data_IF_319055862195
#
_entry.id   IF_319055862195
#
_cell.length_a   1.000
_cell.length_b   1.000
_cell.length_c   1.000
_cell.angle_alpha   90.00
_cell.angle_beta   90.00
_cell.angle_gamma   90.00
#
_symmetry.space_group_name_H-M   'P 1'
#
loop_
_entity.id
_entity.type
_entity.pdbx_description
1 polymer ?
#
# COMPACT_ATOMS: atom_id res chain seq x y z
N UNK A 1 -5.90 6.07 14.33
CA UNK A 1 -5.82 7.50 13.91
C UNK A 1 -6.68 8.16 13.15
N UNK A 2 -7.17 9.21 13.09
CA UNK A 2 -7.63 10.14 13.01
C UNK A 2 -7.67 10.01 11.36
N UNK A 3 -8.69 10.08 10.39
CA UNK A 3 -8.43 10.30 9.08
C UNK A 3 -7.85 11.45 8.40
N UNK A 4 -8.37 12.66 9.50
CA UNK A 4 -7.50 14.18 8.79
C UNK A 4 -5.98 13.32 8.90
N UNK A 5 -5.17 13.41 9.62
CA UNK A 5 -3.91 12.53 10.16
C UNK A 5 -3.29 11.39 9.06
N UNK A 6 -4.33 10.80 8.60
CA UNK A 6 -3.80 9.34 7.96
C UNK A 6 -3.07 10.46 6.44
N UNK A 7 -4.71 11.16 6.04
CA UNK A 7 -4.66 12.03 4.97
C UNK A 7 -3.10 13.34 4.78
N UNK A 8 -3.27 13.40 5.90
CA UNK A 8 -1.69 14.93 5.76
C UNK A 8 -0.51 13.84 5.88
N UNK A 9 -0.44 12.41 6.45
CA UNK A 9 0.84 11.98 6.01
C UNK A 9 1.06 11.60 4.58
N UNK A 10 -0.04 11.10 4.11
CA UNK A 10 -0.08 10.30 2.66
C UNK A 10 0.12 11.48 1.77
N UNK A 11 -0.32 12.82 1.71
CA UNK A 11 -0.08 13.76 0.61
C UNK A 11 1.38 14.43 1.32
N UNK A 12 1.95 14.28 2.35
CA UNK A 12 3.23 14.86 2.09
C UNK A 12 4.41 13.85 1.75
N UNK A 13 4.06 12.37 2.57
CA UNK A 13 4.96 11.31 1.89
C UNK A 13 4.93 10.65 0.85
N UNK A 14 4.17 10.34 0.24
CA UNK A 14 3.41 9.91 -1.02
C UNK A 14 4.21 10.46 -2.16
N UNK A 15 4.48 11.60 -2.30
CA UNK A 15 5.21 12.04 -3.25
C UNK A 15 6.22 11.82 -3.80
N UNK A 16 7.02 11.98 -2.84
CA UNK A 16 8.67 11.28 -2.33
C UNK A 16 8.78 9.99 -2.69
N UNK A 17 7.78 9.16 -1.87
CA UNK A 17 8.31 7.54 -2.29
C UNK A 17 7.81 7.30 -3.56
N UNK A 18 6.75 8.12 -4.61
CA UNK A 18 5.78 7.56 -5.86
C UNK A 18 7.59 8.20 -6.50
N UNK A 19 8.30 9.13 -6.59
CA UNK A 19 9.60 9.43 -7.28
C UNK A 19 10.37 8.24 -7.10
N UNK A 20 11.03 8.43 -5.42
CA UNK A 20 11.64 7.15 -5.44
C UNK A 20 11.90 5.95 -6.10
N UNK A 21 10.27 5.76 -6.30
CA UNK A 21 10.17 4.69 -7.06
C UNK A 21 9.95 4.53 -8.86
N UNK A 22 9.65 5.31 -9.10
CA UNK A 22 9.44 5.80 -10.73
C UNK A 22 7.92 5.07 -10.80
N UNK A 23 7.13 5.46 -10.10
CA UNK A 23 6.03 5.10 -10.13
C UNK A 23 5.32 6.67 -10.59
N UNK A 24 4.00 6.22 -10.83
CA UNK A 24 2.88 6.64 -10.85
C UNK A 24 1.50 6.86 -10.62
N UNK A 25 1.51 5.63 -9.81
CA UNK A 25 0.46 4.97 -9.20
C UNK A 25 -0.69 6.04 -8.71
N UNK A 26 -2.16 6.01 -8.54
CA UNK A 26 -2.61 6.87 -7.87
C UNK A 26 -3.45 6.51 -6.58
N UNK A 27 -3.77 7.32 -5.41
CA UNK A 27 -4.06 6.77 -4.19
C UNK A 27 -5.84 6.74 -4.53
N UNK A 28 -6.22 6.00 -3.67
CA UNK A 28 -7.73 6.37 -3.26
C UNK A 28 -7.89 5.66 -1.87
N UNK A 29 -8.55 6.20 -1.12
CA UNK A 29 -8.72 5.99 0.15
C UNK A 29 -10.32 5.33 0.21
N UNK A 30 -10.19 4.10 1.01
CA UNK A 30 -11.36 3.68 1.46
C UNK A 30 -11.41 3.47 3.20
N UNK A 31 -12.68 3.35 3.84
CA UNK A 31 -12.61 2.97 5.08
C UNK A 31 -12.12 1.13 5.32
N UNK A 32 -12.61 0.28 4.54
CA UNK A 32 -11.86 -1.13 4.57
C UNK A 32 -12.26 -1.60 2.85
N UNK A 33 -12.10 -2.63 2.76
CA UNK A 33 -12.33 -3.28 1.68
C UNK A 33 -14.02 -3.35 1.40
N UNK A 34 -14.30 -3.37 1.91
CA UNK A 34 -16.41 -4.11 2.13
C UNK A 34 -16.28 -2.45 1.67
N UNK A 35 -16.48 -1.30 2.07
CA UNK A 35 -16.95 0.12 1.65
C UNK A 35 -16.33 -0.02 0.05
N UNK A 36 -15.30 -0.21 -0.18
CA UNK A 36 -14.42 0.24 -1.84
C UNK A 36 -15.26 -0.95 -2.47
N UNK A 37 -15.71 -2.31 -1.76
CA UNK A 37 -16.58 -3.50 -3.11
C UNK A 37 -18.01 -2.54 -3.00
N UNK A 38 -18.74 -1.87 -2.04
CA UNK A 38 -20.06 -1.88 -1.87
C UNK A 38 -20.54 -0.62 -1.97
N UNK A 39 -19.52 0.38 -1.11
CA UNK A 39 -19.87 1.61 -0.89
C UNK A 39 -20.47 1.94 0.43
N UNK A 40 -20.68 0.90 1.05
CA UNK A 40 -20.92 1.20 2.63
C UNK A 40 -19.50 1.23 3.81
N UNK A 41 -19.81 1.94 4.62
CA UNK A 41 -18.58 2.20 5.32
C UNK A 41 -19.06 1.70 6.19
N UNK A 42 -17.70 1.13 7.63
CA UNK A 42 -18.30 0.55 8.77
C UNK A 42 -18.55 -0.62 8.40
N UNK A 43 -18.23 -1.25 7.81
CA UNK A 43 -18.68 -2.38 7.29
C UNK A 43 -17.43 -3.52 7.95
N UNK A 44 -17.64 -4.62 8.87
CA UNK A 44 -16.60 -5.03 9.19
C UNK A 44 -16.49 -6.64 8.78
N UNK A 45 -15.12 -7.67 8.50
CA UNK A 45 -14.59 -8.28 8.66
C UNK A 45 -13.24 -8.77 8.62
N UNK A 46 -12.76 -10.06 7.85
CA UNK A 46 -11.92 -10.88 8.49
C UNK A 46 -10.00 -10.25 7.67
N UNK A 47 -11.10 -9.27 7.00
CA UNK A 47 -9.72 -9.24 5.60
C UNK A 47 -8.61 -8.18 6.18
N UNK A 48 -8.13 -8.32 6.27
CA UNK A 48 -6.33 -7.62 7.22
C UNK A 48 -5.38 -6.87 6.41
N UNK A 49 -6.17 -6.83 5.23
CA UNK A 49 -5.11 -5.65 4.30
C UNK A 49 -5.19 -4.23 4.81
N UNK A 50 -3.96 -3.73 5.05
CA UNK A 50 -4.12 -2.30 5.03
C UNK A 50 -3.94 -1.62 3.93
N UNK A 51 -3.77 -2.44 2.52
CA UNK A 51 -3.58 -1.65 1.54
C UNK A 51 -3.47 -2.70 0.25
N UNK A 52 -3.87 -2.21 -1.33
CA UNK A 52 -3.69 -3.19 -1.90
C UNK A 52 -3.21 -2.31 -3.44
N UNK A 53 -2.61 -2.64 -4.13
CA UNK A 53 -2.35 -1.91 -5.65
C UNK A 53 -2.74 -2.82 -6.75
N UNK A 54 -3.71 -2.05 -6.84
CA UNK A 54 -4.51 -2.74 -8.49
C UNK A 54 -4.15 -2.09 -10.31
N UNK A 55 -3.40 -3.48 -10.42
CA UNK A 55 -2.51 -3.49 -11.62
C UNK A 55 -3.58 -2.38 -13.10
N UNK A 56 -4.78 -2.77 -12.89
CA UNK A 56 -6.09 -2.79 -14.26
C UNK A 56 -5.97 -1.20 -13.99
N UNK A 57 -5.93 -0.42 -12.92
CA UNK A 57 -6.21 0.91 -13.06
C UNK A 57 -4.98 1.99 -12.33
N UNK A 58 -4.18 1.23 -11.96
CA UNK A 58 -3.06 1.65 -11.73
C UNK A 58 -3.20 2.72 -10.29
N UNK A 59 -3.33 1.99 -9.83
CA UNK A 59 -4.30 2.85 -8.12
C UNK A 59 -4.23 2.20 -7.05
N UNK A 60 -3.61 2.17 -5.77
CA UNK A 60 -3.30 2.07 -4.31
C UNK A 60 -4.67 2.16 -3.68
N UNK A 61 -4.85 1.42 -3.15
CA UNK A 61 -6.44 1.33 -2.48
C UNK A 61 -5.74 1.23 -1.23
N UNK A 62 -5.30 2.12 -0.42
CA UNK A 62 -5.34 2.27 1.30
C UNK A 62 -6.73 2.63 1.94
N UNK A 63 -6.82 1.57 2.78
CA UNK A 63 -7.38 0.90 4.09
C UNK A 63 -7.88 1.88 5.34
N UNK A 64 -8.50 2.28 5.74
CA UNK A 64 -8.17 3.67 7.03
C UNK A 64 -8.04 2.98 8.26
N UNK A 65 -9.18 1.91 8.11
CA UNK A 65 -9.49 1.47 9.15
C UNK A 65 -8.45 0.73 9.82
N UNK A 66 -7.43 0.41 8.88
CA UNK A 66 -6.28 -0.85 9.19
C UNK A 66 -5.06 -0.61 9.38
N UNK A 67 -4.84 1.66 9.55
CA UNK A 67 -3.80 2.36 9.49
C UNK A 67 -3.44 2.81 10.60
N UNK A 68 -2.86 2.27 11.71
CA UNK A 68 -2.96 2.64 13.35
C UNK A 68 -1.77 3.36 13.44
N UNK A 69 -0.79 3.48 12.60
CA UNK A 69 0.64 4.22 13.23
C UNK A 69 1.12 5.25 12.31
N UNK A 70 2.10 5.75 11.53
CA UNK A 70 2.40 6.44 10.80
C UNK A 70 3.09 5.26 10.41
N UNK A 71 4.28 4.62 11.11
CA UNK A 71 5.16 3.37 10.07
C UNK A 71 4.03 2.43 9.38
N UNK A 72 2.47 2.28 10.15
CA UNK A 72 1.63 1.24 9.15
C UNK A 72 1.72 1.99 7.83
N UNK A 73 1.23 3.51 7.93
CA UNK A 73 0.86 4.18 6.64
C UNK A 73 2.11 4.29 5.67
N UNK A 74 3.30 4.30 5.93
CA UNK A 74 4.53 4.81 5.05
C UNK A 74 4.68 2.97 4.98
N UNK A 75 4.90 2.27 5.49
CA UNK A 75 5.50 0.91 4.84
C UNK A 75 4.09 0.00 3.94
N UNK A 76 3.12 0.57 4.24
CA UNK A 76 1.90 0.54 2.87
C UNK A 76 1.85 1.32 1.84
N UNK A 77 2.19 2.60 2.16
CA UNK A 77 2.50 2.99 0.44
C UNK A 77 3.59 2.53 -0.07
N UNK A 78 4.96 2.41 0.37
CA UNK A 78 5.90 1.52 -0.24
C UNK A 78 5.62 0.30 -0.77
N UNK A 79 5.11 -0.66 -0.12
CA UNK A 79 5.08 -2.39 -0.43
C UNK A 79 3.85 -1.76 -1.78
N UNK A 80 2.91 -1.18 -1.34
CA UNK A 80 1.83 -0.99 -2.71
C UNK A 80 2.86 -0.34 -4.23
N UNK A 81 3.57 0.68 -3.78
CA UNK A 81 4.17 1.39 -4.62
C UNK A 81 4.99 0.95 -5.55
N UNK A 82 6.33 -0.46 -4.51
CA UNK A 82 6.99 -1.65 -5.24
C UNK A 82 6.05 -2.10 -6.38
N UNK A 83 4.84 -2.34 -6.05
CA UNK A 83 3.94 -3.40 -6.80
C UNK A 83 3.63 -2.82 -8.14
N UNK A 84 3.43 -1.23 -8.08
CA UNK A 84 3.02 -0.67 -9.35
C UNK A 84 4.06 -0.68 -10.15
N UNK A 85 5.39 -1.25 -9.79
CA UNK A 85 6.73 -1.09 -10.75
C UNK A 85 6.88 -2.79 -11.32
N UNK A 86 6.28 -3.61 -10.70
CA UNK A 86 6.47 -4.95 -10.93
C UNK A 86 5.35 -5.42 -12.32
N UNK A 87 5.84 -6.73 -12.87
CA UNK A 87 4.93 -7.10 -13.92
C UNK A 87 3.94 -8.30 -13.07
N UNK A 88 2.64 -7.71 -13.74
CA UNK A 88 1.47 -8.62 -13.08
C UNK A 88 1.85 -10.24 -13.82
N UNK A 89 1.86 -10.30 -14.90
CA UNK A 89 2.32 -11.52 -15.40
C UNK A 89 3.15 -12.27 -14.67
N UNK A 90 4.30 -11.74 -14.43
CA UNK A 90 5.17 -12.47 -13.51
C UNK A 90 4.56 -12.47 -12.41
N UNK A 91 3.79 -11.85 -11.47
CA UNK A 91 3.32 -11.92 -10.50
C UNK A 91 2.45 -12.84 -10.42
N UNK A 92 1.47 -13.54 -11.06
CA UNK A 92 0.34 -14.36 -11.34
C UNK A 92 1.13 -15.86 -11.52
N UNK A 93 2.61 -15.74 -12.31
CA UNK A 93 3.20 -16.94 -12.76
C UNK A 93 3.64 -17.20 -11.24
N UNK A 94 4.40 -16.64 -10.83
CA UNK A 94 4.77 -17.19 -9.26
C UNK A 94 3.73 -18.24 -8.59
N UNK A 95 2.57 -17.12 -8.59
CA UNK A 95 1.38 -17.89 -8.13
C UNK A 95 1.24 -18.91 -8.55
N UNK A 96 1.38 -19.24 -9.51
CA UNK A 96 0.83 -20.45 -10.62
C UNK A 96 1.86 -21.78 -10.57
N UNK A 97 3.46 -21.16 -10.03
CA UNK A 97 4.02 -22.23 -9.80
C UNK A 97 4.24 -22.69 -8.14
N UNK A 98 3.31 -22.32 -7.63
CA UNK A 98 3.27 -22.58 -6.44
C UNK A 98 3.62 -22.10 -5.09
N UNK A 99 4.05 -20.63 -5.27
CA UNK A 99 4.37 -19.86 -4.27
C UNK A 99 3.66 -19.11 -3.75
N UNK A 100 3.55 -18.97 -2.72
CA UNK A 100 2.69 -18.41 -1.34
C UNK A 100 2.83 -16.91 -0.83
N UNK A 101 1.83 -16.22 -0.56
CA UNK A 101 2.23 -14.92 -0.16
C UNK A 101 3.95 -14.61 0.67
N UNK A 102 4.24 -15.50 1.46
CA UNK A 102 5.28 -15.68 2.43
C UNK A 102 6.50 -15.71 1.66
N UNK A 103 6.57 -16.22 0.65
CA UNK A 103 7.75 -17.08 -0.05
C UNK A 103 7.89 -16.19 -1.35
N UNK A 104 7.12 -15.72 -1.98
CA UNK A 104 6.78 -15.01 -3.17
C UNK A 104 7.38 -13.97 -3.58
N UNK A 105 8.26 -14.05 -4.47
CA UNK A 105 9.60 -13.36 -4.44
C UNK A 105 9.28 -11.73 -4.79
N UNK A 106 8.35 -11.53 -5.49
CA UNK A 106 7.77 -10.05 -5.84
C UNK A 106 7.02 -9.43 -4.18
N UNK A 107 6.65 -10.52 -3.81
CA UNK A 107 5.94 -9.42 -2.21
C UNK A 107 7.52 -10.12 -0.92
N UNK A 108 8.59 -10.49 -1.37
CA UNK A 108 9.44 -10.70 -0.86
C UNK A 108 10.33 -8.78 -0.89
N UNK A 109 10.34 -8.68 -1.89
CA UNK A 109 11.22 -7.43 -2.91
C UNK A 109 10.21 -6.52 -2.27
N UNK A 110 8.83 -6.45 -2.06
CA UNK A 110 7.56 -4.99 -1.15
C UNK A 110 8.02 -5.03 -0.12
N UNK A 111 8.44 -6.15 1.00
CA UNK A 111 8.31 -6.09 2.22
C UNK A 111 9.72 -5.38 2.63
N UNK A 112 10.71 -6.03 1.62
CA UNK A 112 12.43 -5.54 2.19
C UNK A 112 11.92 -3.91 1.58
N UNK A 113 11.27 -3.55 0.69
CA UNK A 113 12.06 -2.24 0.60
C UNK A 113 10.77 -1.65 1.85
N UNK A 114 10.03 -1.83 2.44
CA UNK A 114 9.35 -1.03 3.68
C UNK A 114 10.16 -0.96 4.51
N UNK A 115 11.38 -1.78 4.66
CA UNK A 115 12.95 -0.94 5.68
C UNK A 115 13.02 0.07 5.42
N UNK A 116 12.73 0.58 4.60
CA UNK A 116 13.06 2.31 3.82
C UNK A 116 12.59 2.98 4.93
N UNK A 117 11.26 2.69 5.83
CA UNK A 117 10.43 3.47 6.19
C UNK A 117 10.75 5.02 6.80
N UNK A 118 12.10 4.80 7.64
CA UNK A 118 12.24 5.78 8.56
C UNK A 118 13.03 7.00 7.65
N UNK A 119 13.29 7.12 6.32
CA UNK A 119 13.73 7.96 5.40
C UNK A 119 12.54 9.17 5.32
N UNK A 120 11.13 8.71 5.07
CA UNK A 120 10.23 9.07 4.92
C UNK A 120 9.41 9.58 6.48
N UNK A 121 9.85 8.99 7.20
CA UNK A 121 9.57 9.56 8.48
C UNK A 121 10.57 10.98 9.22
N UNK A 122 11.28 10.58 8.68
CA UNK A 122 12.31 11.98 8.53
C UNK A 122 11.88 12.94 8.04
N UNK A 123 11.52 13.07 6.97
CA UNK A 123 10.50 13.82 6.17
C UNK A 123 9.63 14.87 6.51
N UNK A 124 8.71 13.87 7.53
CA UNK A 124 7.52 14.24 8.59
C UNK A 124 7.96 15.27 9.03
N UNK A 125 9.22 15.21 9.77
CA UNK A 125 9.50 15.80 11.10
C UNK A 125 10.53 16.98 10.30
N UNK A 126 11.12 17.17 9.28
CA UNK A 126 11.40 18.68 8.64
C UNK A 126 9.87 19.36 8.91
#
# INVERSE_FOLDING_TARGET
>A
MKLEEILKIVNKVYPLISKDNNSNAKIENHYNIYERLSGEKGMTGEVCAEAEYDWSNNKIYLYTSRLHSVEDIIRALIHECVHSTQSKVIFDQYYKEGFTYDNHPYEIEARNAEEEWKIYLNELNK
#
